data_IF_266844616611
#
_entry.id   IF_266844616611
#
_cell.length_a   1.000
_cell.length_b   1.000
_cell.length_c   1.000
_cell.angle_alpha   90.00
_cell.angle_beta   90.00
_cell.angle_gamma   90.00
#
_symmetry.space_group_name_H-M   'P 1'
#
loop_
_entity.id
_entity.type
_entity.pdbx_description
1 polymer ?
#
# COMPACT_ATOMS: atom_id res chain seq x y z
N UNK A 1 1.46 -12.81 -3.65
CA UNK A 1 2.12 -12.19 -5.07
C UNK A 1 2.22 -10.62 -4.81
N UNK A 2 1.74 -10.11 -3.91
CA UNK A 2 2.47 -8.64 -3.57
C UNK A 2 3.77 -9.07 -2.56
N UNK A 3 3.39 -10.20 -1.30
CA UNK A 3 3.81 -10.30 -0.13
C UNK A 3 5.43 -10.96 -0.93
N UNK A 4 5.51 -11.65 -2.25
CA UNK A 4 6.45 -12.49 -2.70
C UNK A 4 7.15 -11.43 -3.53
N UNK A 5 6.57 -10.09 -3.72
CA UNK A 5 7.60 -8.90 -4.50
C UNK A 5 8.82 -8.64 -3.41
N UNK A 6 10.29 -8.64 -4.19
CA UNK A 6 11.24 -7.90 -3.97
C UNK A 6 11.41 -6.60 -3.23
N UNK A 7 11.83 -6.47 -2.07
CA UNK A 7 11.90 -5.60 -1.09
C UNK A 7 10.79 -4.95 -0.61
N UNK A 8 9.40 -5.78 -0.77
CA UNK A 8 8.23 -5.60 -0.12
C UNK A 8 8.07 -5.85 1.41
N UNK A 9 7.69 -4.24 2.03
CA UNK A 9 7.62 -4.04 3.82
C UNK A 9 6.36 -4.44 4.55
N UNK A 10 5.40 -4.04 2.92
CA UNK A 10 3.97 -4.25 3.82
C UNK A 10 3.12 -3.42 3.07
N UNK A 11 1.77 -3.84 3.67
CA UNK A 11 0.68 -2.60 2.85
C UNK A 11 -0.21 -2.01 4.10
N UNK A 12 -1.25 -1.33 3.62
CA UNK A 12 -1.50 -0.63 4.15
C UNK A 12 -3.00 -0.48 3.63
N UNK A 13 -4.12 -0.82 3.92
CA UNK A 13 -5.97 -0.66 3.19
C UNK A 13 -6.49 0.49 4.36
N UNK A 14 -7.41 1.05 3.44
CA UNK A 14 -8.24 2.14 4.37
C UNK A 14 -9.49 2.14 3.76
N UNK A 15 -11.06 1.48 4.54
CA UNK A 15 -12.05 1.75 3.63
C UNK A 15 -13.15 2.94 4.84
N UNK A 16 -13.32 4.11 3.92
CA UNK A 16 -14.67 5.18 4.45
C UNK A 16 -15.69 4.18 3.82
N UNK A 17 -16.62 3.07 4.81
CA UNK A 17 -18.03 2.93 4.50
C UNK A 17 -19.03 3.90 4.43
N UNK A 18 -19.01 5.12 4.70
CA UNK A 18 -19.88 6.01 4.51
C UNK A 18 -19.93 6.70 3.24
N UNK A 19 -18.69 7.02 2.95
CA UNK A 19 -18.59 7.32 1.76
C UNK A 19 -18.12 6.93 0.21
N UNK A 20 -17.51 5.20 0.89
CA UNK A 20 -18.10 4.51 -0.35
C UNK A 20 -15.82 4.67 -0.66
N UNK A 21 -15.08 5.58 -0.27
CA UNK A 21 -13.87 5.60 -0.50
C UNK A 21 -12.95 4.84 0.26
N UNK A 22 -11.57 4.54 -0.68
CA UNK A 22 -10.93 3.35 0.09
C UNK A 22 -9.21 4.01 -0.75
N UNK A 23 -8.76 3.32 0.04
CA UNK A 23 -7.32 3.83 -0.20
C UNK A 23 -6.53 2.19 0.19
N UNK A 24 -5.26 1.73 -0.37
CA UNK A 24 -4.80 0.78 -1.19
C UNK A 24 -3.31 1.44 -1.07
N UNK A 25 -2.11 1.27 -0.37
CA UNK A 25 -1.28 1.37 -0.47
C UNK A 25 -0.05 0.41 -0.24
N UNK A 26 1.40 0.45 -0.86
CA UNK A 26 2.23 -1.05 -0.78
C UNK A 26 3.38 -0.08 -0.60
N UNK A 27 4.09 -0.73 0.40
CA UNK A 27 5.68 -0.49 0.67
C UNK A 27 6.74 -1.10 0.51
N UNK A 28 7.61 -0.22 0.05
CA UNK A 28 9.22 -0.97 -0.89
C UNK A 28 10.28 -0.66 -0.11
N UNK A 29 11.23 -1.27 0.24
CA UNK A 29 12.68 -1.03 0.69
C UNK A 29 13.35 0.28 0.07
N UNK A 30 12.76 0.38 -1.48
CA UNK A 30 13.45 1.18 -2.48
C UNK A 30 13.10 1.72 -3.65
N UNK A 31 12.98 2.57 -4.58
CA UNK A 31 12.43 3.06 -5.96
C UNK A 31 12.66 1.53 -6.75
N UNK A 32 13.81 1.41 -6.61
CA UNK A 32 13.54 0.15 -7.65
C UNK A 32 12.74 -0.51 -7.73
N UNK A 33 13.04 -1.42 -6.36
CA UNK A 33 11.89 -2.63 -6.10
C UNK A 33 9.99 -1.96 -6.31
N UNK A 34 9.96 -0.82 -5.90
CA UNK A 34 8.50 -0.18 -6.54
C UNK A 34 8.00 -0.38 -7.86
N UNK A 35 8.85 0.45 -8.77
CA UNK A 35 9.08 0.35 -9.74
C UNK A 35 8.82 -1.17 -10.58
N UNK A 36 9.98 -2.25 -9.94
CA UNK A 36 10.12 -3.49 -10.87
C UNK A 36 8.86 -3.92 -10.84
N UNK A 37 8.03 -4.03 -9.38
CA UNK A 37 7.09 -4.46 -8.92
C UNK A 37 5.97 -4.40 -9.56
N UNK A 38 5.81 -3.13 -10.57
CA UNK A 38 4.38 -2.08 -10.85
C UNK A 38 3.70 -3.22 -11.94
N UNK A 39 5.00 -3.75 -12.83
CA UNK A 39 4.17 -4.99 -13.51
C UNK A 39 3.25 -6.19 -13.53
N UNK A 40 4.29 -6.42 -12.03
CA UNK A 40 3.59 -7.81 -11.46
C UNK A 40 2.23 -7.53 -10.39
N UNK A 41 2.38 -6.41 -10.12
CA UNK A 41 0.75 -5.80 -9.33
C UNK A 41 -0.12 -5.47 -10.14
N UNK A 42 0.13 -4.82 -11.50
CA UNK A 42 -0.47 -4.28 -12.87
C UNK A 42 -2.02 -5.07 -12.53
N UNK A 43 -1.82 -6.65 -12.72
CA UNK A 43 -3.21 -7.26 -12.65
C UNK A 43 -3.66 -7.07 -11.29
N UNK A 44 -3.34 -6.50 -9.97
CA UNK A 44 -4.00 -6.30 -8.88
C UNK A 44 -4.97 -5.68 -8.60
N UNK A 45 -3.99 -4.25 -9.47
CA UNK A 45 -4.71 -2.63 -9.88
C UNK A 45 -6.24 -2.82 -10.13
N UNK A 46 -6.28 -3.52 -11.44
CA UNK A 46 -7.13 -4.06 -11.94
C UNK A 46 -8.70 -4.47 -11.49
N UNK A 47 -7.76 -5.86 -10.38
CA UNK A 47 -9.17 -6.08 -9.70
C UNK A 47 -9.42 -5.02 -8.51
N UNK A 48 -8.84 -4.77 -8.20
CA UNK A 48 -9.33 -3.63 -6.53
C UNK A 48 -10.09 -3.12 -7.62
N UNK A 49 -9.84 -2.08 -8.25
CA UNK A 49 -10.86 -1.13 -9.55
C UNK A 49 -12.13 -1.87 -9.64
N UNK A 50 -12.17 -3.03 -10.05
CA UNK A 50 -13.56 -3.73 -10.16
C UNK A 50 -14.39 -4.48 -9.16
N UNK A 51 -13.80 -4.78 -7.87
CA UNK A 51 -14.10 -5.04 -6.86
C UNK A 51 -15.28 -3.63 -6.07
N UNK A 52 -14.37 -2.80 -6.10
CA UNK A 52 -15.31 -1.58 -5.36
C UNK A 52 -15.77 -0.98 -5.96
N UNK A 53 -16.58 -0.84 -7.20
CA UNK A 53 -16.91 0.08 -8.23
C UNK A 53 -16.34 1.40 -7.78
N UNK A 54 -14.61 1.69 -8.11
CA UNK A 54 -14.04 2.74 -7.43
C UNK A 54 -13.61 3.11 -9.02
N UNK A 55 -14.64 3.97 -9.48
CA UNK A 55 -14.90 4.60 -10.64
C UNK A 55 -13.66 5.79 -11.31
N UNK A 56 -12.86 6.18 -9.62
CA UNK A 56 -11.89 7.36 -10.11
C UNK A 56 -10.85 6.49 -9.02
N UNK A 57 -10.33 6.30 -9.65
CA UNK A 57 -9.04 5.54 -8.92
C UNK A 57 -7.55 6.09 -9.37
N UNK A 58 -7.02 6.80 -8.61
CA UNK A 58 -5.66 7.57 -9.11
C UNK A 58 -4.29 5.71 -8.86
N UNK A 59 -3.30 6.33 -8.89
CA UNK A 59 -2.24 5.44 -8.97
C UNK A 59 -1.30 7.00 -8.80
N UNK A 60 0.02 6.33 -7.49
CA UNK A 60 0.11 7.49 -7.30
C UNK A 60 1.83 6.95 -6.31
N UNK A 61 2.87 7.24 -6.74
CA UNK A 61 3.94 6.91 -5.79
C UNK A 61 4.84 8.16 -5.00
N UNK A 62 5.36 7.63 -3.66
CA UNK A 62 4.96 8.29 -2.77
C UNK A 62 6.29 8.12 -1.79
N UNK A 63 7.19 9.29 -1.31
CA UNK A 63 8.12 8.37 -0.50
C UNK A 63 7.88 8.56 0.92
N UNK A 64 8.43 7.91 1.74
CA UNK A 64 8.29 7.73 3.21
C UNK A 64 9.15 7.45 3.97
N UNK A 65 9.09 7.99 5.06
CA UNK A 65 10.38 8.12 6.10
C UNK A 65 9.36 7.13 7.27
N UNK A 66 10.25 6.19 6.75
CA UNK A 66 9.95 4.99 8.01
C UNK A 66 10.56 4.79 8.72
N UNK A 67 10.39 4.66 10.65
CA UNK A 67 10.69 4.36 11.77
C UNK A 67 10.96 2.81 12.40
N UNK A 68 11.07 2.10 12.99
CA UNK A 68 11.28 1.24 13.59
C UNK A 68 10.68 1.61 15.27
N UNK A 69 9.37 1.25 15.34
CA UNK A 69 9.10 2.08 16.59
C UNK A 69 9.60 0.58 17.88
N UNK A 70 10.27 0.88 18.83
CA UNK A 70 10.44 0.32 19.60
C UNK A 70 9.53 -0.43 20.53
N UNK A 71 9.48 -2.32 20.20
CA UNK A 71 8.54 -3.47 20.96
C UNK A 71 8.00 -3.07 21.80
N UNK A 72 8.37 -1.79 22.96
CA UNK A 72 8.03 -1.31 23.96
C UNK A 72 7.78 0.05 24.36
N UNK A 73 6.40 0.58 23.89
CA UNK A 73 6.03 1.97 24.04
C UNK A 73 5.59 2.22 25.69
N UNK A 74 6.69 2.67 26.72
CA UNK A 74 5.97 3.08 27.82
C UNK A 74 5.37 4.68 27.74
N UNK A 75 4.35 4.33 28.23
CA UNK A 75 3.23 6.13 27.64
C UNK A 75 3.36 6.09 29.30
N UNK A 76 4.40 7.29 29.58
CA UNK A 76 4.72 8.10 30.69
C UNK A 76 2.94 8.70 30.85
N UNK A 77 2.40 8.18 32.10
CA UNK A 77 1.48 9.30 32.70
C UNK A 77 1.54 10.77 33.11
#
# INVERSE_FOLDING_TARGET
MLETQNGFCGSVAGMDAHSGRGIMATIFDSRENLEASDIAIAGLREQLRAFAEMADTTVDAFELVLSELPTSVSVAQ
#
